data_IF_744994901492
#
_entry.id   IF_744994901492
#
_cell.length_a   1.000
_cell.length_b   1.000
_cell.length_c   1.000
_cell.angle_alpha   90.00
_cell.angle_beta   90.00
_cell.angle_gamma   90.00
#
_symmetry.space_group_name_H-M   'P 1'
#
loop_
_entity.id
_entity.type
_entity.pdbx_description
1 polymer ?
#
# COMPACT_ATOMS: atom_id res chain seq x y z
N UNK A 1 5.26 13.14 45.13
CA UNK A 1 4.40 12.89 44.30
C UNK A 1 4.16 13.14 43.43
N UNK A 2 5.11 14.40 42.71
CA UNK A 2 5.03 15.00 41.29
C UNK A 2 5.62 14.20 39.85
N UNK A 3 6.69 14.66 40.84
CA UNK A 3 7.94 14.10 39.48
C UNK A 3 7.35 13.06 38.65
N UNK A 4 6.95 11.63 39.01
CA UNK A 4 6.91 10.59 38.23
C UNK A 4 5.84 11.16 37.33
N UNK A 5 4.09 11.77 38.04
CA UNK A 5 3.22 12.26 37.44
C UNK A 5 3.59 13.10 36.47
N UNK A 6 4.67 14.48 36.44
CA UNK A 6 5.24 15.44 35.67
C UNK A 6 6.06 14.52 34.88
N UNK A 7 6.70 13.70 34.96
CA UNK A 7 7.08 12.60 33.42
C UNK A 7 6.57 12.18 32.85
N UNK A 8 5.52 11.09 33.53
CA UNK A 8 4.40 10.57 32.77
C UNK A 8 3.85 11.81 31.53
N UNK A 9 3.04 12.64 32.27
CA UNK A 9 2.41 13.55 31.78
C UNK A 9 3.22 14.23 30.69
N UNK A 10 4.61 14.59 30.77
CA UNK A 10 5.33 15.06 29.65
C UNK A 10 5.14 14.23 28.60
N UNK A 11 5.64 12.94 29.15
CA UNK A 11 5.76 11.33 28.09
C UNK A 11 4.28 11.28 27.13
N UNK A 12 3.42 11.32 28.12
CA UNK A 12 2.00 11.53 27.12
C UNK A 12 1.63 12.85 26.30
N UNK A 13 2.34 14.11 26.72
CA UNK A 13 2.20 15.45 26.04
C UNK A 13 3.02 15.14 24.50
N UNK A 14 4.02 15.17 25.17
CA UNK A 14 5.04 14.39 23.57
C UNK A 14 4.45 12.98 22.48
N UNK A 15 3.87 12.06 23.30
CA UNK A 15 3.17 11.27 22.89
C UNK A 15 2.12 11.81 21.49
N UNK A 16 1.26 12.40 22.45
CA UNK A 16 -0.04 13.07 21.67
C UNK A 16 0.02 14.19 20.80
N UNK A 17 1.13 14.98 20.47
CA UNK A 17 1.89 16.03 19.90
C UNK A 17 2.12 14.92 18.56
N UNK A 18 3.64 14.40 18.78
CA UNK A 18 3.82 13.24 17.62
C UNK A 18 3.17 12.50 16.78
N UNK A 19 2.05 11.92 17.60
CA UNK A 19 1.03 11.38 16.84
C UNK A 19 -0.05 12.49 15.95
N UNK A 20 -0.64 13.49 17.02
CA UNK A 20 -1.25 14.46 16.26
C UNK A 20 -0.72 14.65 14.61
N UNK A 21 1.02 15.13 14.90
CA UNK A 21 1.52 15.42 13.81
C UNK A 21 1.73 14.23 12.66
N UNK A 22 1.46 13.01 12.98
CA UNK A 22 1.93 12.04 12.18
C UNK A 22 0.41 11.62 11.42
N UNK A 23 -0.47 11.86 12.00
CA UNK A 23 -2.23 11.28 11.47
C UNK A 23 -2.72 12.83 10.90
N UNK A 24 -2.19 13.93 10.79
CA UNK A 24 -2.62 14.68 10.16
C UNK A 24 -2.18 14.57 8.23
N UNK A 25 -2.59 15.29 7.29
CA UNK A 25 -2.02 14.95 6.15
C UNK A 25 -1.01 15.25 5.34
N UNK A 26 0.42 14.97 5.65
CA UNK A 26 0.99 16.14 5.68
C UNK A 26 1.52 15.85 4.12
N UNK A 27 2.52 17.01 3.29
CA UNK A 27 2.93 16.53 1.98
C UNK A 27 4.10 15.70 1.97
N UNK A 28 4.09 15.17 1.20
CA UNK A 28 5.15 13.65 0.59
C UNK A 28 6.78 13.67 0.99
N UNK A 29 6.63 15.24 0.48
CA UNK A 29 8.08 15.31 1.17
C UNK A 29 8.46 15.64 2.28
N UNK A 30 7.93 15.68 2.93
CA UNK A 30 7.78 15.84 5.00
C UNK A 30 7.44 14.48 5.21
N UNK A 31 6.36 13.78 5.11
CA UNK A 31 6.24 12.02 5.24
C UNK A 31 7.23 11.32 4.70
N UNK A 32 8.03 11.72 3.85
CA UNK A 32 9.43 11.03 3.74
C UNK A 32 10.66 11.30 4.52
N UNK A 33 10.56 12.32 5.12
CA UNK A 33 11.56 12.92 5.98
C UNK A 33 11.12 12.36 7.66
N UNK A 34 9.95 12.41 7.68
CA UNK A 34 9.80 11.85 8.98
C UNK A 34 9.35 10.24 8.69
N UNK A 35 9.19 9.17 8.07
CA UNK A 35 9.13 7.48 8.01
C UNK A 35 10.97 7.72 8.08
N UNK A 36 11.94 8.29 6.94
CA UNK A 36 13.41 7.82 7.07
C UNK A 36 13.88 8.40 8.19
N UNK A 37 13.54 9.54 9.17
CA UNK A 37 14.10 9.87 10.58
C UNK A 37 13.81 9.11 11.67
N UNK A 38 12.33 8.41 11.57
CA UNK A 38 11.57 7.03 12.45
C UNK A 38 12.43 5.89 11.75
N UNK A 39 12.45 5.62 10.84
CA UNK A 39 13.52 4.71 10.68
C UNK A 39 14.59 4.47 11.32
N UNK A 40 15.35 5.25 10.99
CA UNK A 40 17.17 5.64 11.46
C UNK A 40 17.22 5.47 13.01
N UNK A 41 16.17 6.32 13.41
CA UNK A 41 15.99 6.14 15.18
C UNK A 41 15.41 4.72 15.65
N UNK A 42 14.73 3.62 14.99
CA UNK A 42 14.50 2.65 15.43
C UNK A 42 15.05 1.51 14.84
N UNK A 43 15.96 1.86 13.67
CA UNK A 43 17.25 1.15 13.43
C UNK A 43 18.01 0.95 14.37
N UNK A 44 18.45 1.53 15.45
CA UNK A 44 19.20 1.79 16.39
C UNK A 44 18.47 0.70 17.96
N UNK A 45 19.43 -0.27 17.97
CA UNK A 45 19.18 -1.38 18.51
C UNK A 45 18.94 -0.68 19.85
N UNK A 46 19.76 0.34 20.53
CA UNK A 46 19.37 0.97 22.17
C UNK A 46 18.33 1.85 21.81
N UNK A 47 17.76 2.53 20.94
CA UNK A 47 16.40 3.21 21.07
C UNK A 47 15.35 1.97 21.33
N UNK A 48 15.87 0.87 20.26
CA UNK A 48 13.96 -0.37 20.83
C UNK A 48 14.22 -0.64 22.00
N UNK A 49 15.07 -0.99 22.65
CA UNK A 49 15.53 -1.61 23.98
C UNK A 49 15.09 -0.53 25.14
N UNK A 50 15.15 0.98 24.83
CA UNK A 50 14.71 1.91 25.58
C UNK A 50 13.28 1.72 25.58
N UNK A 51 12.36 1.68 24.22
CA UNK A 51 11.34 2.13 23.65
C UNK A 51 10.31 0.99 24.60
N UNK A 52 11.25 -0.36 24.64
CA UNK A 52 10.74 -1.75 24.97
C UNK A 52 10.45 -1.67 26.54
N UNK A 53 11.43 -1.07 27.53
CA UNK A 53 11.88 -1.30 28.66
C UNK A 53 10.81 -0.18 29.41
N UNK A 54 10.52 1.21 28.27
CA UNK A 54 10.06 2.32 29.13
C UNK A 54 8.62 2.00 29.11
N UNK A 55 8.01 0.82 27.98
CA UNK A 55 6.85 0.36 27.82
C UNK A 55 6.64 -0.75 29.05
N UNK A 56 7.33 -0.99 29.13
CA UNK A 56 6.83 -2.31 30.11
C UNK A 56 6.82 -2.24 31.30
N UNK A 57 7.73 -0.40 31.50
CA UNK A 57 7.39 -0.21 32.91
C UNK A 57 5.90 0.33 33.06
N UNK A 58 5.92 1.52 32.13
CA UNK A 58 4.22 2.14 32.17
C UNK A 58 3.69 0.82 31.84
N UNK A 59 3.31 -0.26 31.66
CA UNK A 59 2.67 -1.10 31.67
C UNK A 59 2.36 -1.61 33.42
N UNK A 60 3.41 -1.84 33.73
CA UNK A 60 3.42 -2.59 35.08
C UNK A 60 2.83 -0.89 35.95
N UNK A 61 3.09 -0.08 36.10
CA UNK A 61 2.82 1.31 36.51
C UNK A 61 0.65 1.19 36.40
N UNK A 62 0.99 0.71 34.83
CA UNK A 62 -0.89 0.75 34.48
C UNK A 62 -1.52 -0.45 35.54
N UNK A 63 -0.86 -1.49 35.41
CA UNK A 63 -1.63 -2.46 36.18
C UNK A 63 -1.85 -2.36 37.68
N UNK A 64 -0.58 -1.93 38.21
CA UNK A 64 -0.54 -1.08 39.66
C UNK A 64 -1.42 -0.30 39.94
N UNK A 65 -1.59 0.75 39.10
CA UNK A 65 -2.90 1.96 38.97
C UNK A 65 -3.84 0.77 39.10
N UNK A 66 -4.27 0.08 37.88
CA UNK A 66 -5.70 -0.76 37.66
C UNK A 66 -6.13 -1.39 39.14
N UNK A 67 -5.00 -2.32 39.69
CA UNK A 67 -5.33 -3.03 40.44
C UNK A 67 -6.04 -2.08 42.08
N UNK A 68 -4.91 -1.06 42.03
CA UNK A 68 -5.31 -0.14 43.26
C UNK A 68 -6.81 0.80 43.13
N UNK A 69 -7.18 1.56 41.77
CA UNK A 69 -8.69 1.99 41.38
C UNK A 69 -9.58 0.94 41.31
N UNK A 70 -9.51 -0.73 41.61
CA UNK A 70 -10.64 -1.83 41.81
C UNK A 70 -10.86 -1.74 43.26
N UNK A 71 -10.29 -1.29 44.44
CA UNK A 71 -10.38 -1.21 45.31
C UNK A 71 -11.98 -1.13 45.90
N UNK A 72 -12.43 -1.76 45.81
CA UNK A 72 -14.28 -1.17 46.28
C UNK A 72 -14.45 -0.49 47.59
N UNK A 73 -14.26 0.92 47.20
CA UNK A 73 -14.88 1.67 48.16
C UNK A 73 -16.66 1.34 48.86
N UNK A 74 -17.07 1.20 49.79
CA UNK A 74 -18.38 0.91 50.33
C UNK A 74 -19.18 2.19 50.40
N UNK A 75 -19.14 2.94 49.52
CA UNK A 75 -19.96 4.27 49.80
C UNK A 75 -21.62 4.08 50.23
N UNK A 76 -22.02 4.62 51.35
CA UNK A 76 -23.17 4.36 51.56
C UNK A 76 -24.23 4.01 50.43
N UNK A 77 -25.01 2.86 51.12
CA UNK A 77 -26.01 2.18 50.26
C UNK A 77 -26.76 2.23 51.43
N UNK A 78 -28.11 3.50 51.23
CA UNK A 78 -28.81 3.50 52.71
C UNK A 78 -30.05 2.53 52.63
N UNK A 79 -29.61 0.87 53.15
CA UNK A 79 -30.02 -0.28 53.10
C UNK A 79 -30.35 -0.11 54.97
N UNK A 80 -32.08 0.24 55.06
CA UNK A 80 -32.94 0.21 56.17
C UNK A 80 -32.93 -1.16 56.58
N UNK A 81 -31.85 -2.15 56.71
CA UNK A 81 -32.02 -3.12 57.44
C UNK A 81 -31.02 -3.74 58.72
N UNK A 82 -31.90 -3.32 59.71
CA UNK A 82 -31.05 -3.74 61.10
C UNK A 82 -30.60 -5.03 61.21
N UNK A 83 -29.28 -4.82 60.93
CA UNK A 83 -28.10 -5.92 61.70
C UNK A 83 -27.20 -5.08 61.96
N UNK A 84 -26.96 -5.39 63.13
CA UNK A 84 -25.69 -4.80 64.20
C UNK A 84 -24.60 -5.58 63.23
N UNK A 85 -23.28 -4.70 62.95
CA UNK A 85 -22.35 -4.81 62.22
C UNK A 85 -21.41 -3.71 61.64
N UNK A 86 -21.04 -2.96 62.62
CA UNK A 86 -19.65 -1.98 61.95
C UNK A 86 -19.70 -1.69 60.42
N UNK A 87 -20.71 -0.75 60.60
CA UNK A 87 -21.06 0.50 58.91
C UNK A 87 -18.94 0.78 59.06
N UNK A 88 -18.76 0.58 58.13
CA UNK A 88 -17.29 0.52 58.09
C UNK A 88 -17.29 1.89 56.95
N UNK A 89 -17.36 3.35 57.66
CA UNK A 89 -17.58 4.03 57.19
C UNK A 89 -16.14 4.37 56.01
N UNK A 90 -16.02 4.64 54.80
CA UNK A 90 -15.10 4.78 54.19
C UNK A 90 -14.65 6.28 54.18
N UNK A 91 -12.95 6.22 55.17
CA UNK A 91 -13.01 7.09 55.55
C UNK A 91 -12.60 8.27 53.48
N UNK A 92 -12.75 9.37 53.53
CA UNK A 92 -12.65 10.65 52.56
C UNK A 92 -11.21 10.10 52.55
N UNK A 93 -10.59 10.32 53.03
CA UNK A 93 -9.05 9.80 52.37
C UNK A 93 -9.14 8.52 51.39
N UNK A 94 -9.91 7.30 51.73
CA UNK A 94 -9.91 6.09 51.08
C UNK A 94 -10.59 6.56 49.42
N UNK A 95 -11.72 7.51 49.64
CA UNK A 95 -12.19 8.27 48.39
C UNK A 95 -11.05 8.87 47.78
N UNK A 96 -10.79 9.94 48.28
CA UNK A 96 -9.58 10.78 47.44
C UNK A 96 -8.59 9.87 47.17
N UNK A 97 -7.92 8.81 47.65
CA UNK A 97 -7.11 7.86 47.12
C UNK A 97 -7.30 6.94 46.09
N UNK A 98 -8.76 6.88 46.12
CA UNK A 98 -9.25 5.99 44.64
C UNK A 98 -9.27 7.23 43.47
N UNK A 99 -9.59 8.63 43.63
CA UNK A 99 -9.62 9.23 42.52
C UNK A 99 -8.70 9.76 41.70
N UNK A 100 -7.07 9.74 42.44
CA UNK A 100 -6.00 9.83 42.28
C UNK A 100 -5.68 8.34 41.69
N UNK A 101 -5.59 7.33 41.91
CA UNK A 101 -5.30 6.08 41.21
C UNK A 101 -6.11 5.91 39.97
N UNK A 102 -7.43 6.56 39.86
CA UNK A 102 -8.20 6.44 38.33
C UNK A 102 -7.07 7.42 37.64
N UNK A 103 -7.46 8.70 37.95
CA UNK A 103 -6.62 9.46 37.02
C UNK A 103 -5.20 9.44 36.64
N UNK A 104 -4.28 8.15 37.43
CA UNK A 104 -3.26 7.92 37.26
C UNK A 104 -3.56 6.63 36.14
N UNK A 105 -4.61 5.78 36.34
CA UNK A 105 -5.04 4.70 35.33
C UNK A 105 -4.84 5.32 34.02
N UNK A 106 -5.91 6.35 33.97
CA UNK A 106 -6.29 7.30 32.45
C UNK A 106 -4.84 7.38 31.96
N UNK A 107 -4.13 8.19 32.57
CA UNK A 107 -2.60 8.95 31.94
C UNK A 107 -1.59 7.48 31.86
N UNK A 108 -1.35 6.65 32.51
CA UNK A 108 -0.77 5.06 32.02
C UNK A 108 -1.25 4.48 31.09
N UNK A 109 -2.85 4.45 31.06
CA UNK A 109 -3.38 3.87 29.58
C UNK A 109 -3.06 4.26 28.46
N UNK A 110 -3.66 5.77 28.23
CA UNK A 110 -2.91 6.70 27.12
C UNK A 110 -1.67 6.60 26.50
N UNK A 111 -0.58 6.98 27.32
CA UNK A 111 0.73 6.46 27.23
C UNK A 111 1.03 4.79 26.40
N UNK A 112 0.32 3.91 27.08
CA UNK A 112 0.27 2.68 26.56
C UNK A 112 -0.44 2.41 25.11
N UNK A 113 -1.99 2.73 24.52
CA UNK A 113 -2.57 3.46 23.51
C UNK A 113 -1.65 4.03 22.41
N UNK A 114 -0.94 4.96 22.73
CA UNK A 114 -0.05 5.16 21.63
C UNK A 114 1.03 5.04 21.61
N UNK A 115 1.86 4.56 22.30
CA UNK A 115 3.00 3.34 22.63
C UNK A 115 2.81 2.31 21.13
N UNK A 116 1.45 2.02 21.04
CA UNK A 116 0.81 1.26 20.18
C UNK A 116 0.37 1.90 18.80
N UNK A 117 -0.04 2.63 18.89
CA UNK A 117 -0.37 3.72 17.87
C UNK A 117 0.63 4.31 16.83
N UNK A 118 1.56 4.55 17.19
CA UNK A 118 2.70 4.85 16.27
C UNK A 118 3.09 3.72 15.88
N UNK A 119 3.77 3.06 15.84
CA UNK A 119 4.04 2.07 15.03
C UNK A 119 2.97 1.62 14.08
N UNK A 120 1.95 1.50 14.18
CA UNK A 120 0.83 1.80 13.45
C UNK A 120 0.61 2.45 12.65
N UNK A 121 0.67 3.40 12.93
CA UNK A 121 0.66 4.99 11.89
C UNK A 121 1.90 5.11 11.13
N UNK A 122 3.43 4.65 11.65
CA UNK A 122 4.24 4.42 10.70
C UNK A 122 4.48 3.24 10.09
N UNK A 123 3.68 2.20 10.10
CA UNK A 123 3.39 0.82 9.10
C UNK A 123 2.21 1.66 7.91
N UNK A 124 1.50 2.97 8.16
CA UNK A 124 0.69 3.27 7.53
C UNK A 124 1.56 4.20 6.19
N UNK A 125 2.05 5.11 7.18
CA UNK A 125 3.04 6.54 6.37
C UNK A 125 3.84 5.77 5.53
N UNK A 126 4.38 4.52 6.07
CA UNK A 126 5.84 3.51 5.01
C UNK A 126 5.07 2.98 3.52
N UNK A 127 3.79 2.65 3.57
CA UNK A 127 3.23 2.15 2.60
C UNK A 127 2.48 3.23 1.65
N UNK A 128 2.18 4.31 2.37
CA UNK A 128 1.66 5.53 1.34
C UNK A 128 2.76 6.06 0.57
N UNK A 129 4.29 6.36 1.20
CA UNK A 129 5.46 6.80 0.87
C UNK A 129 6.00 5.97 -0.01
N UNK A 130 5.73 4.79 0.14
CA UNK A 130 6.36 3.67 -0.97
C UNK A 130 5.09 3.64 -1.87
N UNK A 131 4.05 3.64 -2.41
CA UNK A 131 3.08 3.92 -3.03
C UNK A 131 3.02 5.47 -4.10
N UNK A 132 3.57 6.25 -3.23
CA UNK A 132 3.83 7.40 -3.94
C UNK A 132 5.29 7.78 -4.57
N UNK A 133 6.22 6.55 -4.04
CA UNK A 133 7.16 6.73 -4.64
C UNK A 133 7.15 6.19 -6.06
N UNK A 134 6.33 5.09 -5.85
CA UNK A 134 6.11 3.88 -7.00
C UNK A 134 5.45 5.07 -8.49
N UNK A 135 4.67 5.82 -8.11
CA UNK A 135 3.75 6.61 -8.91
C UNK A 135 4.76 7.54 -9.33
N UNK A 136 5.51 8.25 -8.63
CA UNK A 136 6.39 9.14 -9.03
C UNK A 136 7.70 8.67 -10.06
N UNK A 137 8.26 7.53 -9.91
CA UNK A 137 9.04 6.70 -10.50
C UNK A 137 8.10 6.53 -12.04
N UNK A 138 7.77 6.19 -11.90
CA UNK A 138 6.13 5.48 -13.52
C UNK A 138 6.61 7.02 -13.73
N UNK A 139 5.92 7.74 -13.54
CA UNK A 139 5.46 9.01 -14.27
C UNK A 139 6.88 10.00 -14.61
N UNK A 140 8.03 10.01 -13.31
CA UNK A 140 9.58 9.99 -13.96
C UNK A 140 9.73 9.12 -15.24
N UNK A 141 10.22 8.27 -15.11
CA UNK A 141 10.18 7.27 -16.31
C UNK A 141 9.33 8.01 -17.61
N UNK A 142 8.10 7.84 -17.32
CA UNK A 142 7.52 8.85 -18.52
C UNK A 142 7.97 10.01 -18.89
N UNK A 143 8.65 10.70 -18.36
CA UNK A 143 9.09 11.57 -18.38
C UNK A 143 10.74 12.03 -18.86
N UNK A 144 11.37 11.12 -18.33
CA UNK A 144 12.34 10.82 -18.85
C UNK A 144 13.00 9.78 -19.79
N UNK A 145 11.94 9.44 -20.27
CA UNK A 145 12.11 8.83 -21.60
C UNK A 145 12.73 9.81 -22.50
N UNK A 146 13.48 10.50 -22.94
CA UNK A 146 13.41 11.28 -23.88
C UNK A 146 12.10 10.69 -24.65
N UNK A 147 11.88 11.92 -25.73
CA UNK A 147 10.94 12.07 -26.65
C UNK A 147 11.17 10.84 -28.13
N UNK A 148 11.21 9.43 -27.55
CA UNK A 148 11.11 8.52 -28.72
C UNK A 148 9.69 7.88 -28.91
N UNK A 149 8.63 9.18 -28.93
CA UNK A 149 7.43 9.06 -29.87
C UNK A 149 7.11 7.39 -29.50
N UNK A 150 6.75 6.96 -28.44
CA UNK A 150 6.53 5.72 -28.55
C UNK A 150 4.87 5.39 -27.58
N UNK A 151 4.01 6.52 -27.79
CA UNK A 151 2.39 5.94 -27.77
C UNK A 151 1.54 6.69 -28.89
N UNK A 152 2.50 7.20 -29.89
CA UNK A 152 1.83 7.07 -31.28
C UNK A 152 1.98 7.15 -32.37
N UNK A 153 3.80 6.73 -32.49
CA UNK A 153 4.92 6.33 -33.50
C UNK A 153 4.93 4.53 -33.88
N UNK A 154 4.02 4.01 -32.33
CA UNK A 154 3.81 2.70 -32.36
C UNK A 154 2.89 2.18 -33.52
N UNK A 155 2.06 3.13 -33.86
CA UNK A 155 1.21 2.87 -35.00
C UNK A 155 1.37 3.40 -36.10
N UNK A 156 2.25 5.00 -36.49
CA UNK A 156 2.79 4.98 -37.80
C UNK A 156 4.40 4.32 -37.84
N UNK A 157 5.18 3.91 -37.35
CA UNK A 157 6.32 2.78 -37.67
C UNK A 157 6.08 1.76 -37.77
N UNK A 158 5.11 0.84 -37.04
CA UNK A 158 4.60 0.01 -37.42
C UNK A 158 3.30 0.03 -38.97
N UNK A 159 2.65 1.05 -38.91
CA UNK A 159 1.78 1.06 -40.12
C UNK A 159 2.80 1.40 -41.56
N UNK A 160 3.84 1.92 -41.26
CA UNK A 160 5.36 1.96 -42.37
C UNK A 160 5.75 1.03 -42.77
N UNK A 161 6.04 -0.21 -41.96
CA UNK A 161 6.38 -1.23 -42.02
C UNK A 161 5.01 -2.20 -42.27
N UNK A 162 3.76 -2.41 -41.99
CA UNK A 162 2.99 -2.96 -42.55
C UNK A 162 2.57 -2.75 -43.48
N UNK A 163 2.77 -1.51 -44.06
CA UNK A 163 2.10 -0.54 -45.59
C UNK A 163 3.28 -1.35 -46.24
N UNK A 164 4.48 -1.19 -46.26
CA UNK A 164 5.95 -2.01 -47.02
C UNK A 164 5.38 -3.78 -47.31
N UNK A 165 4.87 -4.34 -46.25
CA UNK A 165 4.50 -5.22 -46.61
C UNK A 165 3.52 -5.56 -47.45
N UNK A 166 2.16 -5.18 -47.18
CA UNK A 166 0.65 -5.27 -48.04
C UNK A 166 1.80 -4.99 -49.38
N UNK A 167 2.18 -4.03 -49.94
CA UNK A 167 3.15 -3.49 -50.90
C UNK A 167 3.51 -4.76 -51.38
N UNK A 168 4.47 -5.26 -50.57
CA UNK A 168 4.91 -6.48 -50.83
C UNK A 168 4.34 -7.86 -51.49
N UNK A 169 3.37 -7.86 -50.37
CA UNK A 169 2.23 -8.90 -50.68
C UNK A 169 1.01 -8.90 -51.67
N UNK A 170 0.79 -7.45 -52.31
CA UNK A 170 0.20 -7.36 -52.95
C UNK A 170 0.71 -7.01 -54.66
N UNK A 171 1.56 -7.02 -54.65
CA UNK A 171 2.46 -6.99 -55.94
C UNK A 171 3.18 -8.46 -56.22
N UNK A 172 3.27 -9.59 -54.97
CA UNK A 172 3.48 -10.90 -54.98
C UNK A 172 1.75 -11.60 -55.66
N UNK A 173 0.79 -11.00 -55.32
CA UNK A 173 -0.68 -11.56 -55.51
C UNK A 173 -0.66 -10.96 -57.14
N UNK A 174 -0.30 -10.19 -57.45
CA UNK A 174 -0.57 -9.67 -58.86
C UNK A 174 0.30 -10.42 -59.71
N UNK A 175 1.41 -10.74 -59.24
CA UNK A 175 2.58 -11.57 -60.32
C UNK A 175 1.97 -12.93 -60.06
N UNK A 176 1.62 -13.67 -59.13
CA UNK A 176 1.09 -14.72 -58.91
C UNK A 176 -0.44 -14.89 -60.24
N UNK A 177 -1.60 -13.59 -60.27
CA UNK A 177 -2.69 -13.75 -60.95
C UNK A 177 -2.22 -13.63 -62.39
N UNK A 178 -1.11 -12.86 -62.80
CA UNK A 178 -0.79 -12.94 -63.86
C UNK A 178 0.37 -14.47 -64.36
N UNK A 179 0.55 -15.47 -63.60
CA UNK A 179 1.21 -16.72 -63.72
C UNK A 179 -0.24 -16.89 -64.25
N UNK A 180 -1.33 -17.24 -63.18
CA UNK A 180 -2.29 -18.16 -63.08
C UNK A 180 -2.90 -17.69 -64.32
N UNK A 181 -3.09 -16.75 -65.32
CA UNK A 181 -3.42 -16.35 -66.21
C UNK A 181 -2.95 -16.61 -67.60
N UNK A 182 -1.71 -16.30 -67.43
CA UNK A 182 -0.76 -16.72 -68.49
C UNK A 182 -0.62 -18.57 -68.65
N UNK A 183 -0.90 -19.18 -67.16
CA UNK A 183 -1.03 -20.83 -67.53
C UNK A 183 -2.41 -21.21 -67.70
N UNK A 184 -3.81 -20.34 -67.55
CA UNK A 184 -4.46 -20.48 -68.17
C UNK A 184 -5.11 -20.28 -69.36
N UNK A 185 -4.35 -19.18 -70.34
CA UNK A 185 -4.01 -19.06 -71.61
C UNK A 185 -3.55 -20.42 -72.32
N UNK A 186 -2.14 -20.62 -71.63
CA UNK A 186 -1.81 -22.30 -72.05
C UNK A 186 -1.97 -23.56 -71.85
N UNK A 187 -3.15 -23.60 -71.13
CA UNK A 187 -4.03 -24.46 -71.22
C UNK A 187 -5.24 -24.47 -71.93
N UNK A 188 -6.15 -23.36 -72.36
CA UNK A 188 -6.97 -22.85 -73.80
C UNK A 188 -5.86 -23.26 -74.66
N UNK A 189 -4.81 -22.65 -75.00
CA UNK A 189 -4.50 -22.88 -76.04
C UNK A 189 -4.33 -24.37 -76.47
N UNK A 190 -3.37 -25.20 -75.49
CA UNK A 190 -3.59 -26.32 -75.45
C UNK A 190 -5.06 -27.58 -75.21
N UNK A 191 -5.62 -26.62 -75.03
CA UNK A 191 -7.43 -27.42 -75.56
C UNK A 191 -8.29 -26.85 -76.29
N UNK A 192 -7.93 -26.13 -77.29
CA UNK A 192 -8.49 -25.72 -78.05
C UNK A 192 -8.63 -26.78 -79.43
N UNK A 193 -9.92 -27.05 -79.85
CA UNK A 193 -9.80 -28.38 -80.59
C UNK A 193 -9.42 -28.44 -81.94
N UNK A 194 -8.84 -27.63 -81.95
CA UNK A 194 -7.36 -27.65 -83.59
C UNK A 194 -6.69 -28.37 -83.32
N UNK A 195 -5.82 -28.59 -81.80
CA UNK A 195 -4.28 -29.12 -81.63
C UNK A 195 -4.47 -30.81 -81.21
N UNK A 196 -5.78 -30.68 -80.65
CA UNK A 196 -6.03 -32.22 -80.38
C UNK A 196 -6.60 -33.40 -82.07
N UNK A 197 -7.11 -32.25 -82.93
CA UNK A 197 -7.25 -33.21 -84.11
C UNK A 197 -5.98 -33.50 -84.80
N UNK A 198 -5.25 -32.37 -84.69
CA UNK A 198 -3.41 -32.32 -84.95
C UNK A 198 -2.64 -33.24 -84.29
N UNK A 199 -3.17 -33.80 -82.67
CA UNK A 199 -2.16 -34.89 -82.65
C UNK A 199 -2.84 -36.25 -82.54
N UNK A 200 -4.02 -36.64 -83.11
CA UNK A 200 -4.62 -37.52 -83.39
C UNK A 200 -4.63 -37.79 -84.86
N UNK A 201 -4.44 -37.05 -85.73
CA UNK A 201 -3.91 -37.16 -87.74
C UNK A 201 -2.36 -37.63 -87.71
N UNK A 202 -1.73 -36.85 -86.41
CA UNK A 202 0.03 -37.51 -86.56
C UNK A 202 -0.17 -39.24 -86.28
N UNK A 203 -1.09 -39.12 -85.57
CA UNK A 203 -0.66 -40.96 -84.85
C UNK A 203 -1.36 -42.18 -86.06
N UNK A 204 -2.23 -41.96 -87.33
CA UNK A 204 -2.65 -42.47 -88.04
C UNK A 204 -2.42 -42.53 -89.39
N UNK A 205 -1.02 -41.74 -89.30
CA UNK A 205 0.07 -41.65 -90.52
C UNK A 205 1.10 -42.27 -90.19
N UNK A 206 1.78 -43.33 -89.71
CA UNK A 206 2.33 -44.19 -90.11
C UNK A 206 2.21 -45.68 -89.76
#
# INVERSE_FOLDING_TARGET
>A
MSLYFTTLFLLLTVEMVMLFIFVLPLPFRIRRGIFSTYNQLTAKQQIKTIIFITGCLVGLLFIDSWKRSQIRVSLYHNDNSGSIGSSAVTPIQALASRAYNQRNMYISGFILYFSICIPTVMSIVKRLVKYQGLINEQEKQKLNKPSSNSKKDSNEADSTKLQEELRKKQISLEGLQKQVKNLEKYFDEKNQPGNVAAAEASKKGN
#
